data_IF_049528161133
#
_entry.id   IF_049528161133
#
_cell.length_a   1.000
_cell.length_b   1.000
_cell.length_c   1.000
_cell.angle_alpha   90.00
_cell.angle_beta   90.00
_cell.angle_gamma   90.00
#
_symmetry.space_group_name_H-M   'P 1'
#
loop_
_entity.id
_entity.type
_entity.pdbx_description
1 polymer ?
#
# COMPACT_ATOMS: atom_id res chain seq x y z
N UNK A 1 -28.86 -59.30 -15.95
CA UNK A 1 -27.49 -60.12 -15.97
C UNK A 1 -26.95 -59.28 -15.36
N UNK A 2 -25.79 -59.03 -14.49
CA UNK A 2 -24.22 -58.71 -14.09
C UNK A 2 -23.84 -59.02 -14.68
N UNK A 3 -22.86 -58.73 -15.15
CA UNK A 3 -21.30 -59.01 -15.33
C UNK A 3 -20.39 -58.52 -14.74
N UNK A 4 -19.58 -59.09 -13.81
CA UNK A 4 -18.64 -58.55 -13.03
C UNK A 4 -17.18 -59.43 -13.60
N UNK A 5 -16.19 -58.88 -14.31
CA UNK A 5 -15.08 -59.23 -14.98
C UNK A 5 -13.29 -58.40 -14.25
N UNK A 6 -12.59 -58.48 -13.81
CA UNK A 6 -11.66 -57.42 -13.56
C UNK A 6 -10.10 -58.35 -14.30
N UNK A 7 -9.79 -57.69 -15.30
CA UNK A 7 -8.46 -57.75 -16.08
C UNK A 7 -7.55 -56.95 -15.67
N UNK A 8 -6.14 -57.72 -15.69
CA UNK A 8 -5.04 -56.32 -14.96
C UNK A 8 -4.47 -55.36 -16.30
N UNK A 9 -4.58 -54.13 -16.11
CA UNK A 9 -3.98 -53.22 -17.43
C UNK A 9 -2.97 -53.68 -17.81
N UNK A 10 -2.98 -53.32 -19.10
CA UNK A 10 -2.00 -52.79 -19.73
C UNK A 10 -1.63 -51.76 -20.85
N UNK A 11 -0.83 -51.15 -21.10
CA UNK A 11 -0.79 -50.29 -22.07
C UNK A 11 -1.26 -50.08 -22.78
N UNK A 12 -1.69 -50.84 -23.76
CA UNK A 12 -2.09 -50.75 -24.99
C UNK A 12 -3.86 -50.61 -24.70
N UNK A 13 -4.35 -50.81 -23.49
CA UNK A 13 -5.52 -50.81 -22.89
C UNK A 13 -6.11 -49.35 -22.70
N UNK A 14 -4.94 -48.17 -23.20
CA UNK A 14 -5.29 -46.70 -22.62
C UNK A 14 -5.59 -46.28 -24.46
N UNK A 15 -7.05 -45.52 -23.96
CA UNK A 15 -7.86 -45.46 -25.59
C UNK A 15 -8.36 -46.10 -26.27
N UNK A 16 -8.37 -47.78 -25.95
CA UNK A 16 -8.90 -48.50 -26.06
C UNK A 16 -10.66 -48.56 -26.31
N UNK A 17 -11.65 -49.33 -27.35
CA UNK A 17 -12.47 -48.97 -26.58
C UNK A 17 -12.89 -50.37 -26.33
N UNK A 18 -14.51 -50.78 -25.42
CA UNK A 18 -15.15 -51.82 -24.30
C UNK A 18 -16.04 -52.21 -25.62
N UNK A 19 -16.17 -53.44 -25.93
CA UNK A 19 -17.08 -54.06 -27.10
C UNK A 19 -17.70 -55.24 -26.01
N UNK A 20 -18.60 -54.84 -25.85
CA UNK A 20 -19.22 -56.13 -25.48
C UNK A 20 -20.27 -57.67 -26.87
N UNK A 21 -19.46 -58.23 -27.21
CA UNK A 21 -20.20 -59.30 -28.09
C UNK A 21 -21.05 -60.41 -27.43
N UNK A 22 -22.43 -60.51 -27.60
CA UNK A 22 -23.27 -61.42 -27.46
C UNK A 22 -23.69 -62.50 -28.06
N UNK A 23 -23.28 -63.95 -28.27
CA UNK A 23 -24.35 -64.82 -28.94
C UNK A 23 -24.67 -65.15 -27.89
N UNK A 24 -26.18 -65.50 -28.77
CA UNK A 24 -27.33 -66.41 -28.13
C UNK A 24 -27.22 -67.71 -28.88
N UNK A 25 -27.46 -68.79 -28.03
CA UNK A 25 -27.27 -70.01 -28.73
C UNK A 25 -28.68 -70.80 -28.36
N UNK A 26 -29.00 -71.69 -29.45
CA UNK A 26 -30.34 -72.43 -28.89
C UNK A 26 -29.92 -74.31 -29.03
N UNK A 27 -30.97 -74.68 -29.28
CA UNK A 27 -30.33 -76.46 -28.72
C UNK A 27 -29.53 -76.97 -30.09
N UNK A 28 -28.33 -77.90 -29.20
CA UNK A 28 -27.71 -78.43 -30.19
C UNK A 28 -26.38 -77.33 -31.03
N UNK A 29 -26.11 -76.48 -30.10
CA UNK A 29 -25.12 -75.45 -30.32
C UNK A 29 -25.32 -74.46 -31.99
N UNK A 30 -26.36 -74.55 -31.96
CA UNK A 30 -27.20 -73.78 -33.25
C UNK A 30 -27.26 -71.97 -32.66
N UNK A 31 -25.78 -71.00 -33.68
CA UNK A 31 -25.94 -69.51 -33.16
C UNK A 31 -27.64 -68.86 -34.18
N UNK A 32 -28.22 -68.21 -32.82
CA UNK A 32 -29.71 -67.72 -33.01
C UNK A 32 -29.52 -66.23 -33.42
N UNK A 33 -28.53 -65.85 -32.54
CA UNK A 33 -28.05 -64.14 -32.56
C UNK A 33 -27.39 -64.02 -32.15
N UNK A 34 -26.56 -62.64 -32.93
CA UNK A 34 -25.25 -62.29 -32.20
C UNK A 34 -25.40 -60.25 -32.37
N UNK A 35 -24.74 -60.36 -31.06
CA UNK A 35 -25.14 -58.74 -31.30
C UNK A 35 -23.65 -57.82 -30.50
N UNK A 36 -22.75 -57.03 -30.82
CA UNK A 36 -22.09 -56.45 -30.72
C UNK A 36 -22.66 -55.00 -30.24
N UNK A 37 -22.20 -54.93 -29.48
CA UNK A 37 -22.37 -53.51 -28.91
C UNK A 37 -21.12 -52.59 -28.23
N UNK A 38 -20.48 -51.24 -28.38
CA UNK A 38 -19.60 -50.80 -27.41
C UNK A 38 -20.62 -50.29 -26.53
N UNK A 39 -19.16 -50.84 -25.40
CA UNK A 39 -19.80 -50.41 -24.19
C UNK A 39 -19.24 -48.93 -23.12
N UNK A 40 -18.07 -48.35 -24.26
CA UNK A 40 -17.40 -47.28 -23.58
C UNK A 40 -15.96 -47.36 -24.24
N UNK A 41 -14.86 -46.74 -24.44
CA UNK A 41 -13.73 -46.20 -24.58
C UNK A 41 -13.03 -46.05 -22.84
N UNK A 42 -11.93 -46.67 -22.74
CA UNK A 42 -10.99 -46.69 -21.63
C UNK A 42 -10.32 -45.44 -21.57
N UNK A 43 -9.93 -44.91 -20.72
CA UNK A 43 -9.18 -43.63 -20.87
C UNK A 43 -8.35 -43.62 -19.73
N UNK A 44 -6.88 -43.81 -19.50
CA UNK A 44 -6.34 -43.79 -18.44
C UNK A 44 -6.76 -42.78 -17.54
N UNK A 45 -6.86 -42.10 -16.46
CA UNK A 45 -6.59 -40.80 -15.96
C UNK A 45 -5.14 -40.11 -15.61
N UNK A 46 -5.03 -39.33 -16.64
CA UNK A 46 -3.35 -38.51 -16.52
C UNK A 46 -3.58 -37.73 -15.28
N UNK A 47 -2.91 -38.20 -14.00
CA UNK A 47 -2.64 -37.19 -13.17
C UNK A 47 -1.14 -36.53 -13.25
N UNK A 48 -0.75 -35.59 -13.98
CA UNK A 48 0.29 -34.78 -13.52
C UNK A 48 0.79 -34.68 -12.51
N UNK A 49 2.08 -35.43 -12.81
CA UNK A 49 2.65 -35.13 -11.41
C UNK A 49 3.15 -33.74 -11.31
N UNK A 50 2.68 -32.84 -10.40
CA UNK A 50 2.88 -31.42 -10.22
C UNK A 50 4.49 -31.21 -10.00
N UNK A 51 5.68 -31.34 -10.61
CA UNK A 51 7.05 -30.70 -9.58
C UNK A 51 7.11 -29.40 -9.72
N UNK A 52 6.49 -29.07 -8.38
CA UNK A 52 6.90 -27.57 -8.04
C UNK A 52 8.07 -27.03 -7.96
N UNK A 53 8.63 -25.96 -8.80
CA UNK A 53 9.78 -25.54 -8.27
C UNK A 53 9.78 -24.37 -8.02
N UNK A 54 10.01 -23.70 -6.78
CA UNK A 54 10.44 -22.89 -6.34
C UNK A 54 11.58 -22.13 -6.00
N UNK A 55 11.64 -20.90 -6.53
CA UNK A 55 12.39 -19.87 -6.83
C UNK A 55 12.53 -19.07 -5.34
N UNK A 56 13.68 -18.85 -5.02
CA UNK A 56 13.96 -18.53 -4.03
C UNK A 56 14.51 -16.68 -4.03
N UNK A 57 13.32 -15.80 -3.48
CA UNK A 57 13.36 -13.96 -3.90
C UNK A 57 14.27 -13.72 -3.15
N UNK A 58 15.49 -13.04 -4.14
CA UNK A 58 16.36 -11.86 -3.52
C UNK A 58 15.81 -10.99 -1.77
N UNK A 59 16.14 -11.57 -1.24
CA UNK A 59 16.01 -11.03 0.11
C UNK A 59 16.50 -9.20 -0.25
N UNK A 60 15.69 -8.09 0.35
CA UNK A 60 16.26 -7.31 0.44
C UNK A 60 17.15 -6.87 1.06
N UNK A 61 18.31 -5.76 0.23
CA UNK A 61 19.72 -5.70 1.14
C UNK A 61 19.19 -4.57 2.61
N UNK A 62 18.18 -3.78 2.55
CA UNK A 62 17.59 -2.87 3.29
C UNK A 62 16.15 -2.99 3.42
N UNK A 63 15.29 -3.35 4.34
CA UNK A 63 14.06 -2.93 4.40
C UNK A 63 13.86 -2.05 4.83
N UNK A 64 13.66 -0.47 3.72
CA UNK A 64 13.02 0.66 3.90
C UNK A 64 11.33 0.49 4.07
N UNK A 65 11.13 1.53 4.61
CA UNK A 65 9.71 1.79 4.75
C UNK A 65 9.18 2.98 5.25
N UNK A 66 8.35 4.18 5.33
CA UNK A 66 7.70 5.10 5.82
C UNK A 66 6.29 5.29 6.40
N UNK A 67 6.76 6.44 7.16
CA UNK A 67 5.06 7.08 7.60
C UNK A 67 5.06 7.95 7.00
N UNK A 68 3.69 8.68 6.47
CA UNK A 68 3.52 10.15 6.00
C UNK A 68 2.28 10.43 6.79
N UNK A 69 1.92 11.53 6.92
CA UNK A 69 1.10 12.67 7.25
C UNK A 69 1.02 14.28 7.59
N UNK A 70 0.04 15.13 7.48
CA UNK A 70 -0.04 16.35 7.79
C UNK A 70 -0.48 16.79 9.08
N UNK A 71 -0.48 17.94 9.31
CA UNK A 71 -0.48 18.21 10.61
C UNK A 71 -0.91 19.84 10.14
N UNK A 72 -1.87 20.15 11.02
CA UNK A 72 -2.39 21.76 10.89
C UNK A 72 -2.53 22.51 12.23
N UNK A 73 -0.81 23.03 12.66
CA UNK A 73 -0.22 23.85 13.41
C UNK A 73 -0.50 25.29 13.16
N UNK A 74 -1.44 25.68 14.14
CA UNK A 74 -2.12 27.06 13.93
C UNK A 74 -0.86 27.87 15.13
N UNK A 75 -0.29 29.07 14.04
CA UNK A 75 0.45 29.47 14.64
C UNK A 75 -0.22 31.35 15.16
N UNK A 76 -0.30 32.33 16.01
CA UNK A 76 -0.53 33.21 16.25
C UNK A 76 -0.81 34.24 14.55
N UNK A 77 -1.03 35.63 14.32
CA UNK A 77 -0.94 35.95 13.34
C UNK A 77 1.08 36.21 13.19
N UNK A 78 1.65 36.77 12.39
CA UNK A 78 2.37 37.03 12.06
C UNK A 78 4.12 36.63 12.64
N UNK A 79 3.66 35.14 13.44
CA UNK A 79 4.64 34.85 14.47
C UNK A 79 4.46 32.99 14.03
N UNK A 80 5.86 32.44 14.45
CA UNK A 80 6.72 31.01 13.89
C UNK A 80 6.53 30.22 15.71
N UNK A 81 6.38 30.99 16.66
CA UNK A 81 6.39 30.43 18.06
C UNK A 81 5.58 29.15 17.94
N UNK A 82 5.73 27.74 18.41
CA UNK A 82 4.62 27.31 18.67
C UNK A 82 4.11 27.19 20.03
N UNK A 83 2.99 27.44 19.92
CA UNK A 83 2.17 27.69 21.00
C UNK A 83 1.74 25.92 21.75
N UNK A 84 1.71 24.66 22.47
CA UNK A 84 1.56 23.78 22.40
C UNK A 84 -0.22 23.68 22.67
N UNK A 85 -0.63 24.40 23.67
CA UNK A 85 -2.30 25.09 23.97
C UNK A 85 -2.96 25.62 23.13
N UNK A 86 -2.22 26.22 22.19
CA UNK A 86 -2.62 27.43 21.34
C UNK A 86 -4.29 26.46 20.35
N UNK A 87 -5.51 26.70 20.52
CA UNK A 87 -6.62 26.70 19.60
C UNK A 87 -6.20 24.90 19.45
N UNK A 88 -6.39 23.88 18.47
CA UNK A 88 -5.52 22.23 18.47
C UNK A 88 -4.61 22.13 18.42
N UNK A 89 -3.17 22.59 18.58
CA UNK A 89 -1.66 22.35 18.50
C UNK A 89 -1.60 21.53 18.98
N UNK A 90 -2.37 21.38 20.10
CA UNK A 90 -1.88 19.69 21.45
C UNK A 90 -2.65 18.25 20.16
N UNK A 91 -3.50 18.60 19.79
CA UNK A 91 -4.29 17.60 18.85
C UNK A 91 -3.01 17.15 17.85
N UNK A 92 -2.55 17.90 16.88
CA UNK A 92 -2.10 18.25 15.64
C UNK A 92 -0.66 17.53 16.11
N UNK A 93 -0.13 18.32 16.90
CA UNK A 93 1.44 18.11 17.31
C UNK A 93 1.79 16.49 17.96
N UNK A 94 0.22 16.03 18.73
CA UNK A 94 -0.11 14.68 19.21
C UNK A 94 0.23 13.60 17.55
N UNK A 95 -0.48 13.97 16.74
CA UNK A 95 -0.42 13.41 15.42
C UNK A 95 1.22 12.42 15.02
N UNK A 96 2.19 13.57 14.73
CA UNK A 96 3.22 13.83 14.48
C UNK A 96 4.35 12.94 15.97
N UNK A 97 4.11 13.43 16.88
CA UNK A 97 4.39 12.77 18.05
C UNK A 97 3.90 11.01 18.04
N UNK A 98 2.78 10.39 17.95
CA UNK A 98 2.07 9.30 17.60
C UNK A 98 2.87 8.31 16.59
N UNK A 99 3.06 9.08 15.73
CA UNK A 99 4.05 8.50 14.32
C UNK A 99 5.17 8.42 15.06
N UNK A 100 6.15 9.24 15.15
CA UNK A 100 7.10 8.97 15.77
C UNK A 100 7.15 7.92 16.75
N UNK A 101 6.32 7.52 17.80
CA UNK A 101 6.45 6.94 18.67
C UNK A 101 6.51 5.45 18.29
N UNK A 102 5.13 5.45 17.29
CA UNK A 102 4.90 4.02 17.09
C UNK A 102 5.95 3.23 15.98
N UNK A 103 7.12 4.06 15.37
CA UNK A 103 8.40 3.54 15.02
C UNK A 103 8.96 3.19 16.50
N UNK A 104 9.38 4.27 17.21
CA UNK A 104 10.49 4.61 17.59
C UNK A 104 11.21 3.54 18.65
N UNK A 105 9.42 2.94 19.95
CA UNK A 105 9.07 2.20 20.68
C UNK A 105 9.38 0.59 20.18
N UNK A 106 9.66 0.44 18.85
CA UNK A 106 9.78 -0.97 18.31
C UNK A 106 11.14 -1.31 18.20
N UNK A 107 11.49 -1.82 19.18
CA UNK A 107 13.27 -2.33 18.81
C UNK A 107 13.71 -3.14 17.72
N UNK A 108 12.78 -3.12 16.77
CA UNK A 108 13.21 -4.17 15.28
C UNK A 108 13.38 -2.47 14.29
N UNK A 109 12.93 -1.59 14.42
CA UNK A 109 12.82 -0.53 13.52
C UNK A 109 14.18 1.00 14.07
N UNK A 110 14.66 1.24 13.16
CA UNK A 110 15.36 2.29 13.71
C UNK A 110 14.97 3.61 12.26
N UNK A 111 14.86 4.74 12.71
CA UNK A 111 14.39 5.85 12.15
C UNK A 111 15.46 6.51 11.37
N UNK A 112 15.29 6.38 10.13
CA UNK A 112 16.77 6.65 9.39
C UNK A 112 16.54 8.56 9.21
N UNK A 113 15.21 9.06 8.63
CA UNK A 113 14.37 10.62 8.11
C UNK A 113 13.70 10.68 8.80
N UNK A 114 13.47 12.56 9.38
CA UNK A 114 12.01 12.92 9.70
C UNK A 114 12.33 14.12 8.54
N UNK A 115 11.71 14.08 7.72
CA UNK A 115 10.79 15.14 6.99
C UNK A 115 10.14 16.11 6.77
N UNK A 116 10.32 16.79 7.06
CA UNK A 116 9.15 18.05 7.45
C UNK A 116 8.95 19.35 6.28
N UNK A 117 7.99 19.59 5.60
CA UNK A 117 7.70 20.37 4.63
C UNK A 117 6.24 21.35 5.05
N UNK A 118 6.73 22.95 5.28
CA UNK A 118 6.03 23.56 6.04
C UNK A 118 5.04 24.36 4.53
N UNK A 119 3.75 24.63 4.64
CA UNK A 119 3.09 25.48 3.33
C UNK A 119 2.60 26.88 4.55
N UNK A 120 2.31 27.68 3.38
CA UNK A 120 1.53 29.13 3.88
C UNK A 120 0.08 29.16 2.75
N UNK A 121 -0.48 29.72 3.02
CA UNK A 121 -1.49 30.05 2.18
C UNK A 121 -1.09 31.27 1.59
N UNK A 122 -2.13 31.27 0.20
CA UNK A 122 -1.49 32.44 -0.86
C UNK A 122 -2.40 34.07 -0.59
N UNK A 123 -2.28 34.58 0.82
CA UNK A 123 -2.61 34.91 1.42
C UNK A 123 -1.34 36.14 1.86
N UNK A 124 -1.32 37.62 1.21
CA UNK A 124 -0.35 38.28 1.80
C UNK A 124 0.71 38.41 0.24
N UNK A 125 1.62 38.90 0.68
CA UNK A 125 2.96 38.57 -0.14
C UNK A 125 3.70 37.34 -0.16
N UNK A 126 4.00 36.69 -1.07
CA UNK A 126 4.85 35.61 -1.81
C UNK A 126 6.31 35.39 -0.78
N UNK A 127 7.05 36.97 -0.72
CA UNK A 127 7.79 36.92 -0.05
C UNK A 127 8.07 36.67 1.62
N UNK A 128 6.90 37.29 1.79
CA UNK A 128 6.33 37.37 3.20
C UNK A 128 6.13 35.80 4.22
N UNK A 129 5.23 34.74 2.78
CA UNK A 129 4.58 33.90 2.84
C UNK A 129 5.82 32.78 2.83
N UNK A 130 7.06 32.95 2.25
CA UNK A 130 8.42 31.73 2.30
C UNK A 130 8.44 32.48 3.95
N UNK A 131 8.86 33.48 4.61
CA UNK A 131 9.83 33.26 5.50
C UNK A 131 9.15 32.92 6.77
N UNK A 132 7.61 32.78 6.47
CA UNK A 132 6.68 32.05 7.49
C UNK A 132 6.98 30.69 7.30
N UNK A 133 6.62 30.09 5.81
CA UNK A 133 6.78 28.94 5.78
C UNK A 133 7.87 28.15 6.53
N UNK A 134 9.57 29.01 6.59
CA UNK A 134 10.22 28.71 6.50
C UNK A 134 10.99 28.76 8.62
N UNK A 135 10.28 29.75 9.02
CA UNK A 135 10.29 29.82 10.07
C UNK A 135 9.42 28.76 10.89
N UNK A 136 8.28 28.32 10.43
CA UNK A 136 6.96 27.84 11.08
C UNK A 136 7.97 25.80 10.64
N UNK A 137 8.20 25.97 10.03
CA UNK A 137 8.59 24.82 9.64
C UNK A 137 10.36 24.60 10.63
N UNK A 138 10.89 25.62 10.76
CA UNK A 138 12.06 25.35 11.46
C UNK A 138 11.73 25.49 13.06
N UNK A 139 10.53 26.14 13.53
CA UNK A 139 10.35 25.75 14.88
C UNK A 139 9.45 24.40 15.32
N UNK A 140 9.14 23.70 14.02
CA UNK A 140 8.58 22.48 14.40
C UNK A 140 9.53 21.51 14.59
N UNK A 141 10.38 21.64 13.60
CA UNK A 141 12.22 21.15 13.35
C UNK A 141 12.71 21.21 15.15
N UNK A 142 12.77 22.49 16.16
CA UNK A 142 13.42 22.74 16.86
C UNK A 142 12.26 21.63 18.15
N UNK A 143 10.66 21.86 18.27
CA UNK A 143 10.04 21.18 18.45
C UNK A 143 10.09 19.63 18.95
N UNK A 144 10.40 18.91 17.76
CA UNK A 144 10.75 17.94 17.42
C UNK A 144 12.16 16.99 18.05
N UNK A 145 13.55 18.15 17.30
CA UNK A 145 14.05 18.01 18.08
C UNK A 145 14.48 17.81 19.84
N UNK A 146 13.45 18.45 20.65
CA UNK A 146 13.69 18.36 22.09
C UNK A 146 13.49 17.66 22.63
N UNK A 147 12.02 16.97 22.19
CA UNK A 147 10.97 15.65 22.77
C UNK A 147 12.09 14.51 22.32
N UNK A 148 12.74 14.35 21.59
CA UNK A 148 13.57 12.99 21.02
C UNK A 148 14.52 12.79 21.05
N UNK A 149 15.61 13.82 20.87
CA UNK A 149 16.89 14.06 20.78
C UNK A 149 17.64 13.24 19.64
N UNK A 150 17.22 13.09 18.66
CA UNK A 150 17.89 12.55 17.88
C UNK A 150 19.65 12.70 17.36
N UNK A 151 19.91 11.94 17.25
CA UNK A 151 21.59 11.82 17.08
C UNK A 151 21.79 12.57 15.35
N UNK A 152 22.75 13.46 15.21
CA UNK A 152 22.75 13.88 14.13
C UNK A 152 22.13 14.88 13.11
N UNK A 153 21.80 14.64 11.84
CA UNK A 153 20.98 15.85 11.04
C UNK A 153 19.62 14.68 10.73
N UNK A 154 18.94 13.62 11.62
CA UNK A 154 17.88 13.14 11.28
C UNK A 154 16.75 13.86 10.55
N UNK A 155 16.42 15.52 11.32
CA UNK A 155 14.95 15.84 10.73
C UNK A 155 15.61 17.18 9.37
N UNK A 156 15.45 16.76 8.40
CA UNK A 156 15.34 17.67 7.20
C UNK A 156 14.05 18.52 7.43
N UNK A 157 13.95 19.82 6.31
CA UNK A 157 13.05 20.85 6.38
C UNK A 157 13.15 21.19 4.99
N UNK A 158 11.76 21.53 4.75
CA UNK A 158 11.62 21.68 3.23
C UNK A 158 10.49 23.08 3.36
N UNK A 159 10.13 23.92 2.35
CA UNK A 159 8.93 24.81 2.85
C UNK A 159 8.23 24.95 0.74
N UNK A 160 6.93 25.02 0.94
CA UNK A 160 6.46 25.75 0.09
C UNK A 160 5.80 27.24 0.35
N UNK A 161 6.17 28.13 0.06
CA UNK A 161 6.10 29.58 0.10
C UNK A 161 3.85 29.60 0.16
N UNK A 162 3.36 29.12 -0.98
CA UNK A 162 2.33 29.14 -1.41
C UNK A 162 1.35 27.91 -1.82
N UNK A 163 0.47 27.33 -0.87
CA UNK A 163 -0.14 25.99 -1.71
C UNK A 163 -0.75 26.39 -2.32
N UNK A 164 -0.57 26.43 -3.79
CA UNK A 164 -1.32 26.62 -4.94
C UNK A 164 -2.08 25.52 -5.24
N UNK A 165 -1.12 24.45 -4.88
CA UNK A 165 -1.90 22.70 -5.54
C UNK A 165 -2.37 22.74 -4.48
N UNK A 166 -2.41 22.53 -3.23
CA UNK A 166 -3.67 22.65 -2.90
C UNK A 166 -4.79 23.02 -2.53
N UNK A 167 -4.86 24.75 -2.79
CA UNK A 167 -5.27 25.70 -3.45
C UNK A 167 -6.44 25.17 -4.81
N UNK A 168 -5.70 25.12 -5.51
CA UNK A 168 -6.40 24.21 -6.92
C UNK A 168 -7.33 23.19 -6.38
N UNK A 169 -6.85 21.85 -5.71
CA UNK A 169 -7.43 20.42 -5.13
C UNK A 169 -8.92 21.42 -4.85
N UNK A 170 -8.60 22.37 -3.66
CA UNK A 170 -10.50 22.71 -2.72
C UNK A 170 -10.98 23.36 -4.08
N UNK A 171 -10.94 24.17 -4.79
CA UNK A 171 -11.59 24.86 -5.73
C UNK A 171 -12.05 23.79 -6.69
N UNK A 172 -11.71 23.21 -7.37
CA UNK A 172 -11.72 22.12 -7.89
C UNK A 172 -12.98 21.36 -7.43
N UNK A 173 -12.74 21.18 -6.08
CA UNK A 173 -14.05 20.13 -5.86
C UNK A 173 -15.29 21.43 -5.18
N UNK A 174 -15.34 22.64 -4.90
CA UNK A 174 -16.28 23.36 -4.58
C UNK A 174 -17.41 23.43 -5.66
N UNK A 175 -18.17 24.05 -5.06
CA UNK A 175 -19.60 24.22 -5.74
C UNK A 175 -19.33 26.27 -6.29
N UNK A 176 -18.12 26.87 -6.30
CA UNK A 176 -17.85 27.70 -7.07
C UNK A 176 -18.52 28.39 -8.00
N UNK A 177 -18.92 29.54 -8.36
CA UNK A 177 -19.68 29.65 -9.67
C UNK A 177 -18.42 30.08 -11.06
N UNK A 178 -17.20 30.66 -10.26
CA UNK A 178 -16.49 30.52 -11.51
C UNK A 178 -14.92 29.88 -11.28
N UNK A 179 -15.50 28.86 -10.86
CA UNK A 179 -14.82 27.58 -10.45
C UNK A 179 -13.65 27.12 -11.77
N UNK A 180 -14.41 27.16 -13.03
CA UNK A 180 -13.28 26.86 -13.68
C UNK A 180 -12.18 28.14 -14.17
N UNK A 181 -12.96 29.17 -13.93
CA UNK A 181 -11.80 29.94 -14.58
C UNK A 181 -11.01 30.16 -13.07
N UNK A 182 -10.81 30.41 -12.24
CA UNK A 182 -10.25 30.37 -10.90
C UNK A 182 -9.48 29.04 -11.00
N UNK A 183 -9.52 27.96 -11.59
CA UNK A 183 -8.57 27.05 -11.78
C UNK A 183 -7.54 27.17 -12.83
N UNK A 184 -8.51 28.02 -13.95
CA UNK A 184 -7.32 28.52 -15.19
C UNK A 184 -6.63 29.33 -14.70
N UNK A 185 -6.55 30.36 -13.76
CA UNK A 185 -5.91 31.38 -13.07
C UNK A 185 -4.73 30.78 -12.39
N UNK A 186 -5.07 29.62 -11.77
CA UNK A 186 -3.97 28.76 -10.51
C UNK A 186 -2.87 28.24 -11.66
N UNK A 187 -3.38 27.75 -12.62
CA UNK A 187 -2.63 26.73 -13.59
C UNK A 187 -2.14 27.46 -14.59
N UNK A 188 -2.28 29.38 -14.42
CA UNK A 188 -1.66 29.70 -15.69
C UNK A 188 -0.01 30.33 -15.02
N UNK A 189 0.84 31.08 -15.92
CA UNK A 189 1.77 31.32 -15.69
C UNK A 189 1.96 32.42 -15.08
N UNK A 190 1.34 33.20 -14.46
CA UNK A 190 0.81 34.46 -13.27
C UNK A 190 2.15 34.17 -12.39
N UNK A 191 3.16 35.55 -12.01
CA UNK A 191 3.97 35.21 -10.28
C UNK A 191 2.03 35.35 -9.45
N UNK A 192 2.79 34.55 -8.59
CA UNK A 192 1.49 34.15 -7.18
C UNK A 192 1.01 35.64 -6.91
N UNK A 193 1.53 36.61 -6.49
CA UNK A 193 0.83 37.99 -5.67
C UNK A 193 0.07 38.45 -7.16
N UNK A 194 0.26 38.28 -8.71
CA UNK A 194 -0.39 38.82 -9.16
C UNK A 194 -1.59 37.51 -9.79
N UNK A 195 -1.65 36.28 -9.38
CA UNK A 195 -2.83 35.12 -8.90
C UNK A 195 -3.62 35.40 -8.33
N UNK A 196 -3.12 35.74 -7.02
CA UNK A 196 -4.08 36.34 -5.60
C UNK A 196 -4.69 37.58 -5.63
N UNK A 197 -3.86 38.72 -6.26
CA UNK A 197 -4.84 40.02 -6.71
C UNK A 197 -5.65 39.64 -7.80
N UNK A 198 -5.83 39.19 -8.86
CA UNK A 198 -6.38 38.92 -9.84
C UNK A 198 -7.63 37.77 -9.42
N UNK A 199 -7.77 37.07 -8.68
CA UNK A 199 -8.60 36.33 -8.09
C UNK A 199 -9.72 37.20 -7.16
N UNK A 200 -8.55 37.53 -6.37
CA UNK A 200 -9.68 39.20 -5.26
C UNK A 200 -10.17 39.94 -6.38
N UNK A 201 -9.41 40.74 -7.67
CA UNK A 201 -10.09 41.57 -8.46
C UNK A 201 -11.55 40.51 -9.27
N UNK A 202 -11.15 39.82 -10.06
CA UNK A 202 -12.37 39.65 -10.86
C UNK A 202 -13.22 38.59 -10.18
N UNK A 203 -12.96 37.84 -9.30
CA UNK A 203 -14.12 37.12 -8.43
C UNK A 203 -13.61 37.17 -6.48
N UNK A 204 -14.09 38.57 -6.36
CA UNK A 204 -14.18 38.98 -4.85
C UNK A 204 -15.64 38.01 -4.08
N UNK A 205 -16.13 37.82 -4.49
CA UNK A 205 -17.21 36.70 -3.48
C UNK A 205 -16.26 35.18 -3.77
N UNK A 206 -16.02 34.53 -4.27
CA UNK A 206 -15.39 33.86 -4.58
C UNK A 206 -14.11 33.87 -3.52
N UNK A 207 -12.77 34.58 -3.55
CA UNK A 207 -11.86 35.32 -2.89
C UNK A 207 -12.38 34.85 -0.98
N UNK A 208 -13.13 35.47 -1.07
CA UNK A 208 -13.72 36.03 0.71
C UNK A 208 -14.01 34.05 0.91
N UNK A 209 -14.89 33.71 -0.35
CA UNK A 209 -15.16 31.97 0.22
C UNK A 209 -13.83 31.14 0.53
N UNK A 210 -12.96 31.90 -0.48
CA UNK A 210 -11.08 31.17 -0.21
C UNK A 210 -10.65 31.05 0.84
N UNK A 211 -10.57 32.60 1.39
CA UNK A 211 -10.47 33.13 2.80
C UNK A 211 -10.53 32.64 4.01
N UNK A 212 -12.12 31.90 3.65
CA UNK A 212 -12.94 31.50 5.34
C UNK A 212 -12.71 30.10 5.08
N UNK A 213 -12.82 29.53 4.10
CA UNK A 213 -13.07 28.42 3.80
C UNK A 213 -11.86 27.21 3.43
N UNK A 214 -11.13 27.83 2.71
CA UNK A 214 -9.66 27.05 2.27
C UNK A 214 -8.42 27.09 2.62
N UNK A 215 -8.09 28.55 2.69
CA UNK A 215 -6.87 29.11 2.81
C UNK A 215 -6.60 28.92 4.24
N UNK A 216 -7.13 28.50 5.28
CA UNK A 216 -6.88 28.11 7.07
C UNK A 216 -6.32 26.38 6.78
N UNK A 217 -7.14 25.64 5.82
CA UNK A 217 -6.61 24.39 5.61
C UNK A 217 -5.34 24.44 4.80
N UNK A 218 -4.95 25.31 4.07
CA UNK A 218 -3.58 25.32 3.27
C UNK A 218 -2.16 26.15 4.02
N UNK A 219 -2.80 26.38 5.43
CA UNK A 219 -1.42 26.12 6.60
C UNK A 219 -1.16 25.23 7.22
N UNK A 220 -0.88 24.15 6.25
CA UNK A 220 -0.35 22.52 7.34
C UNK A 220 1.39 22.70 6.97
N UNK A 221 1.54 21.32 7.53
CA UNK A 221 2.79 20.77 7.70
C UNK A 221 2.96 19.15 7.33
N UNK A 222 3.53 19.10 6.11
CA UNK A 222 3.60 17.60 6.11
C UNK A 222 4.93 17.08 6.56
N UNK A 223 4.83 16.01 7.00
CA UNK A 223 5.76 14.87 7.54
C UNK A 223 5.87 13.64 6.98
N UNK A 224 7.32 13.38 6.91
CA UNK A 224 7.52 11.84 6.68
C UNK A 224 8.62 11.44 7.25
N UNK A 225 8.28 9.93 7.49
CA UNK A 225 9.30 9.62 9.06
C UNK A 225 9.95 8.19 8.40
N UNK A 226 10.94 7.58 7.68
CA UNK A 226 11.83 6.56 7.11
C UNK A 226 12.19 6.01 8.02
N UNK A 227 12.32 5.01 7.78
CA UNK A 227 12.42 3.78 8.84
C UNK A 227 13.52 2.70 8.08
N UNK A 228 14.03 1.98 9.06
CA UNK A 228 14.55 0.20 8.23
C UNK A 228 14.05 -0.39 9.27
N UNK A 229 13.61 -1.86 8.27
CA UNK A 229 13.81 -2.64 9.53
C UNK A 229 14.81 -3.21 9.57
N UNK A 230 14.98 -4.48 10.55
CA UNK A 230 16.01 -5.47 10.59
C UNK A 230 15.55 -6.24 10.08
N UNK A 231 16.76 -7.44 9.34
CA UNK A 231 16.16 -8.73 9.40
C UNK A 231 15.94 -10.10 10.08
N UNK A 232 15.20 -10.58 9.74
CA UNK A 232 14.91 -11.95 10.98
C UNK A 232 15.85 -13.16 9.71
N UNK A 233 16.53 -13.64 10.81
CA UNK A 233 17.02 -15.27 10.10
C UNK A 233 16.53 -16.38 11.24
N UNK A 234 15.92 -16.02 12.50
CA UNK A 234 15.29 -17.47 12.94
C UNK A 234 13.91 -17.44 12.60
N UNK A 235 13.84 -18.40 12.12
CA UNK A 235 12.05 -19.14 11.64
C UNK A 235 11.19 -19.04 12.61
N UNK A 236 11.14 -19.26 13.72
CA UNK A 236 10.66 -19.23 15.12
C UNK A 236 10.16 -17.73 14.89
N UNK A 237 11.34 -16.69 15.00
CA UNK A 237 11.12 -15.75 14.84
C UNK A 237 10.13 -14.82 13.62
N UNK A 238 10.46 -15.41 12.49
CA UNK A 238 9.63 -14.75 11.35
C UNK A 238 8.49 -15.72 11.31
N UNK A 239 7.80 -16.77 11.81
CA UNK A 239 6.75 -17.50 12.15
C UNK A 239 5.55 -16.66 13.72
N UNK A 240 6.31 -15.75 14.40
CA UNK A 240 5.39 -14.98 15.28
C UNK A 240 5.07 -13.36 14.71
N UNK A 241 5.98 -13.25 13.76
CA UNK A 241 5.89 -11.78 13.57
C UNK A 241 5.17 -11.85 11.94
N UNK A 242 4.98 -13.30 11.28
CA UNK A 242 4.17 -13.34 10.12
C UNK A 242 2.38 -13.61 11.17
N UNK A 243 2.27 -13.80 11.55
CA UNK A 243 1.09 -13.94 12.52
C UNK A 243 0.54 -12.17 13.24
N UNK A 244 1.47 -11.72 13.45
CA UNK A 244 1.17 -10.64 14.21
C UNK A 244 1.45 -9.26 13.44
N UNK A 245 2.38 -9.07 12.70
CA UNK A 245 2.73 -7.95 11.96
C UNK A 245 3.28 -8.27 10.74
N UNK A 246 3.25 -9.31 9.69
CA UNK A 246 3.42 -9.97 8.10
C UNK A 246 4.38 -8.41 7.23
N UNK A 247 3.77 -7.37 7.59
CA UNK A 247 4.61 -6.16 7.06
C UNK A 247 5.76 -5.74 7.43
N UNK A 248 6.60 -6.11 8.32
CA UNK A 248 7.89 -6.38 8.67
C UNK A 248 8.65 -7.80 7.68
N UNK A 249 8.31 -8.23 7.09
CA UNK A 249 9.05 -9.75 6.70
C UNK A 249 9.02 -9.24 4.74
N UNK A 250 9.80 -8.97 4.54
CA UNK A 250 10.26 -9.71 3.06
C UNK A 250 10.33 -10.59 2.83
N UNK A 251 10.07 -10.96 1.45
CA UNK A 251 9.88 -11.96 0.60
C UNK A 251 10.95 -13.40 0.56
N UNK A 252 11.75 -13.01 1.11
CA UNK A 252 12.84 -14.29 1.57
C UNK A 252 12.81 -15.00 2.89
N UNK A 253 12.08 -14.10 3.79
CA UNK A 253 11.72 -14.34 5.09
C UNK A 253 10.73 -14.89 4.94
N UNK A 254 9.39 -14.33 4.37
CA UNK A 254 8.50 -15.64 3.75
C UNK A 254 9.25 -17.10 3.26
N UNK A 255 9.66 -17.00 1.94
CA UNK A 255 10.40 -18.14 1.85
C UNK A 255 10.92 -19.14 2.86
N UNK A 256 12.17 -18.12 3.65
CA UNK A 256 12.51 -19.28 4.56
C UNK A 256 11.56 -19.77 5.85
N UNK A 257 10.56 -19.24 6.05
CA UNK A 257 9.38 -19.83 7.10
C UNK A 257 8.60 -20.56 6.04
N UNK A 258 8.77 -20.83 5.33
CA UNK A 258 7.81 -21.78 3.96
C UNK A 258 8.64 -23.22 3.78
N UNK A 259 9.91 -22.76 3.65
CA UNK A 259 11.18 -24.39 4.24
C UNK A 259 10.42 -25.37 4.52
N UNK A 260 10.15 -25.23 5.34
CA UNK A 260 9.90 -25.87 6.85
C UNK A 260 8.55 -26.41 6.97
N UNK A 261 7.79 -26.05 6.26
CA UNK A 261 6.65 -26.97 5.94
C UNK A 261 6.95 -27.90 4.35
N UNK A 262 6.04 -28.88 4.49
CA UNK A 262 5.50 -30.01 3.61
C UNK A 262 4.67 -29.23 2.33
N UNK A 263 5.39 -29.05 1.11
CA UNK A 263 4.56 -28.79 -0.05
C UNK A 263 3.15 -29.27 -0.17
N UNK A 264 2.00 -28.35 0.09
CA UNK A 264 0.59 -29.03 0.30
C UNK A 264 -0.41 -28.69 0.86
N UNK A 265 0.72 -28.59 2.43
CA UNK A 265 0.18 -28.55 3.91
C UNK A 265 -0.61 -27.04 4.05
N UNK A 266 -1.78 -27.15 5.03
CA UNK A 266 -2.02 -25.47 5.29
C UNK A 266 -1.69 -24.71 5.44
N UNK A 267 -0.29 -24.94 6.43
CA UNK A 267 0.66 -24.30 6.70
C UNK A 267 1.25 -23.44 5.67
N UNK A 268 2.15 -24.47 4.51
CA UNK A 268 2.95 -24.18 3.45
C UNK A 268 1.81 -22.86 2.92
N UNK A 269 0.97 -23.20 2.38
CA UNK A 269 -0.45 -22.61 1.81
C UNK A 269 -0.42 -21.10 2.49
N UNK A 270 -0.41 -21.10 3.80
CA UNK A 270 -1.13 -19.69 4.75
C UNK A 270 0.45 -18.51 4.46
N UNK A 271 1.84 -19.79 4.53
CA UNK A 271 2.76 -18.73 4.34
C UNK A 271 2.31 -17.73 3.03
N UNK A 272 2.39 -18.20 1.75
CA UNK A 272 2.24 -18.37 0.20
C UNK A 272 0.90 -16.97 -0.07
N UNK A 273 -0.03 -17.44 0.67
CA UNK A 273 -1.22 -16.53 0.68
C UNK A 273 -0.83 -15.30 1.72
N UNK A 274 -0.53 -15.28 2.72
CA UNK A 274 0.43 -14.04 3.37
C UNK A 274 1.69 -13.07 2.61
N UNK A 275 1.96 -13.76 1.78
CA UNK A 275 3.09 -13.02 0.87
C UNK A 275 2.36 -12.74 -0.41
N UNK A 276 1.71 -13.29 -0.32
CA UNK A 276 0.53 -12.48 -1.97
C UNK A 276 0.01 -11.28 -1.32
N UNK A 277 -0.48 -11.54 -0.48
CA UNK A 277 -1.47 -10.20 0.20
C UNK A 277 -0.28 -8.84 0.86
N UNK A 278 0.72 -9.20 0.88
CA UNK A 278 2.05 -8.39 1.58
C UNK A 278 2.65 -8.22 0.16
N UNK A 279 2.86 -8.54 -0.70
CA UNK A 279 3.27 -8.40 -2.26
C UNK A 279 3.01 -8.48 -3.32
N UNK A 280 1.88 -7.79 -3.63
CA UNK A 280 0.55 -8.29 -4.57
C UNK A 280 1.24 -7.77 -6.30
N UNK A 281 2.13 -6.99 -6.19
CA UNK A 281 2.95 -6.95 -7.49
C UNK A 281 4.10 -7.55 -7.69
N UNK A 282 4.91 -8.61 -7.06
CA UNK A 282 6.28 -9.37 -7.03
C UNK A 282 6.22 -10.91 -7.30
#
# INVERSE_FOLDING_TARGET
IEYHNLVPYAEWMNGSVLLLHRSDYGCCNTLLAEQVGMLGRYTEAFFPELVLVYVRPQGQIEKRDSLEGSAFIDFPVDQTMIYPDYRRNTAELGKIQSSIDSVRNDTDITITSVWLKGYASPEGSYAHNKELAIGRTAALKRYIQQLYRFEGDVITTDYEPEDWAGLRYYVERSNLAHRAEIVTLIDGNLEPDAKEWKIKRDYPMEYSFLLQNCYPALRHTDYRIAYTIRSYSDVEEIKRIMCGRPQKLDLNEFYLAAQEYEPGTDEFTEVFETAVRMFPDD
#
